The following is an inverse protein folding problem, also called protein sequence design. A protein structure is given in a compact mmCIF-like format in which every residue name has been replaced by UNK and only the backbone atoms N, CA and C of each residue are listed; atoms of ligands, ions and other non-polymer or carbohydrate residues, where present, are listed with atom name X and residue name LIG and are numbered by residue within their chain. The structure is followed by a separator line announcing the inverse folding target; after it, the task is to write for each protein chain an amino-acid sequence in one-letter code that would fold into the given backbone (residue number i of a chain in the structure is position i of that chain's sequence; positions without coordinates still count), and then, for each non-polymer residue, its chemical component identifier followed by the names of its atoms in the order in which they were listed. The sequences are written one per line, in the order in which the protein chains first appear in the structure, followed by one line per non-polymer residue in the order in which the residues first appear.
data_IF_386864565615
#
_entry.id   IF_386864565615
#
_cell.length_a   1.000
_cell.length_b   1.000
_cell.length_c   1.000
_cell.angle_alpha   90.00
_cell.angle_beta   90.00
_cell.angle_gamma   90.00
#
_symmetry.space_group_name_H-M   'P 1'
#
loop_
_entity.id
_entity.type
_entity.pdbx_description
1 polymer ?
#
# COMPACT_ATOMS: atom_id res chain seq x y z
N UNK A 1 41.51 -25.38 20.26
CA UNK A 1 40.68 -24.33 19.44
C UNK A 1 39.23 -25.16 20.00
N UNK A 2 38.60 -24.82 21.52
CA UNK A 2 37.54 -25.17 21.65
C UNK A 2 35.98 -24.96 20.84
N UNK A 3 35.54 -25.63 20.15
CA UNK A 3 34.13 -25.93 18.93
C UNK A 3 33.08 -24.84 20.36
N UNK A 4 32.55 -23.70 19.95
CA UNK A 4 31.38 -23.25 20.89
C UNK A 4 30.02 -23.94 20.23
N UNK A 5 29.90 -25.14 20.89
CA UNK A 5 28.29 -25.59 20.76
C UNK A 5 27.50 -24.68 21.79
N UNK A 6 26.63 -24.35 20.79
CA UNK A 6 25.69 -23.24 21.17
C UNK A 6 24.60 -24.43 21.90
N UNK A 7 24.25 -23.95 23.00
CA UNK A 7 23.38 -24.65 23.95
C UNK A 7 22.11 -25.30 23.31
N UNK A 8 21.92 -26.96 22.92
CA UNK A 8 20.73 -27.26 22.86
C UNK A 8 19.90 -27.06 23.79
N UNK A 9 20.01 -26.72 24.86
CA UNK A 9 18.88 -26.25 25.84
C UNK A 9 17.53 -25.27 25.28
N UNK A 10 18.39 -23.89 24.53
CA UNK A 10 17.27 -23.14 24.02
C UNK A 10 16.25 -23.32 23.14
N UNK A 11 16.65 -24.16 22.40
CA UNK A 11 15.81 -24.80 21.00
C UNK A 11 14.50 -25.56 22.02
N UNK A 12 15.24 -26.90 23.26
CA UNK A 12 14.24 -27.63 23.70
C UNK A 12 13.32 -26.62 24.61
N UNK A 13 13.54 -25.34 25.22
CA UNK A 13 12.77 -24.67 26.04
C UNK A 13 11.92 -23.60 25.08
N UNK A 14 12.30 -23.41 23.86
CA UNK A 14 11.31 -22.79 22.76
C UNK A 14 10.66 -23.58 22.26
N UNK A 15 9.97 -24.62 22.26
CA UNK A 15 9.59 -25.61 21.36
C UNK A 15 8.48 -26.37 22.35
N UNK A 16 8.96 -26.62 23.92
CA UNK A 16 7.91 -26.49 25.07
C UNK A 16 7.21 -25.50 25.11
N UNK A 17 7.78 -24.42 25.05
CA UNK A 17 6.71 -22.91 25.84
C UNK A 17 5.55 -22.86 24.30
N UNK A 18 6.20 -22.91 22.91
CA UNK A 18 5.08 -22.93 21.61
C UNK A 18 4.96 -24.35 20.94
N UNK A 19 4.59 -25.03 22.43
CA UNK A 19 4.25 -26.50 21.78
C UNK A 19 2.57 -26.70 21.44
N UNK A 20 2.33 -25.41 22.32
CA UNK A 20 0.32 -25.20 21.99
C UNK A 20 0.54 -24.57 20.32
N UNK A 21 1.28 -24.65 19.98
CA UNK A 21 0.97 -23.32 18.28
C UNK A 21 2.03 -24.42 17.07
N UNK A 22 2.67 -25.29 17.89
CA UNK A 22 3.02 -26.25 16.66
C UNK A 22 1.92 -26.97 15.95
N UNK A 23 1.83 -26.33 14.28
CA UNK A 23 0.95 -27.10 14.00
C UNK A 23 -0.07 -25.94 13.46
N UNK A 24 -0.30 -25.41 14.55
CA UNK A 24 -0.98 -23.82 14.37
C UNK A 24 -0.27 -22.62 13.58
N UNK A 25 -0.47 -23.18 11.96
CA UNK A 25 0.63 -21.92 11.08
C UNK A 25 0.61 -20.33 11.97
N UNK A 26 2.01 -19.78 12.28
CA UNK A 26 1.53 -18.66 12.80
C UNK A 26 0.83 -17.34 12.07
N UNK A 27 -0.09 -17.08 12.96
CA UNK A 27 -1.64 -16.20 12.67
C UNK A 27 -0.62 -14.85 12.55
N UNK A 28 0.37 -14.74 11.28
CA UNK A 28 0.60 -13.47 11.39
C UNK A 28 -0.78 -12.43 10.87
N UNK A 29 -1.12 -11.20 12.03
CA UNK A 29 -1.90 -10.06 12.08
C UNK A 29 -1.88 -9.70 10.54
N UNK A 30 -3.24 -9.86 9.77
CA UNK A 30 -3.08 -9.61 8.16
C UNK A 30 -3.18 -8.00 8.57
N UNK A 31 -3.13 -7.07 7.75
CA UNK A 31 -4.19 -5.74 7.53
C UNK A 31 -6.03 -6.22 7.45
N UNK A 32 -6.20 -5.85 8.68
CA UNK A 32 -7.80 -5.72 8.45
C UNK A 32 -8.10 -4.73 7.54
N UNK A 33 -8.86 -5.58 6.52
CA UNK A 33 -9.44 -4.58 5.24
C UNK A 33 -10.57 -3.98 6.02
N UNK A 34 -10.26 -2.84 5.60
CA UNK A 34 -11.54 -1.82 6.44
C UNK A 34 -12.92 -2.12 5.21
N UNK A 35 -14.15 -1.47 5.33
CA UNK A 35 -14.93 -1.67 4.56
C UNK A 35 -14.21 -0.23 3.04
N UNK A 36 -14.49 -0.84 2.37
CA UNK A 36 -14.03 0.82 0.97
C UNK A 36 -14.68 1.93 0.94
N UNK A 37 -15.91 1.88 1.24
CA UNK A 37 -16.46 3.21 2.03
C UNK A 37 -15.97 3.73 3.27
N UNK A 38 -14.95 3.32 4.10
CA UNK A 38 -14.30 4.01 5.50
C UNK A 38 -13.10 4.43 5.07
N UNK A 39 -12.75 4.47 3.88
CA UNK A 39 -10.96 4.86 3.67
C UNK A 39 -11.15 5.99 2.75
N UNK A 40 -10.73 7.62 3.29
CA UNK A 40 -10.70 8.82 2.87
C UNK A 40 -9.29 9.25 1.76
N UNK A 41 -8.39 8.79 3.14
CA UNK A 41 -7.08 8.89 2.35
C UNK A 41 -6.71 7.90 1.57
N UNK A 42 -6.89 7.27 0.83
CA UNK A 42 -6.57 5.72 0.02
C UNK A 42 -5.41 5.96 -1.08
N UNK A 43 -4.84 7.06 -1.07
CA UNK A 43 -3.20 7.35 -1.63
C UNK A 43 -2.41 6.86 -0.13
N UNK A 44 -2.57 7.51 0.46
CA UNK A 44 -1.68 6.72 2.05
C UNK A 44 -1.97 5.16 2.29
N UNK A 45 -3.02 4.80 2.24
CA UNK A 45 -3.15 3.86 2.30
C UNK A 45 -2.24 2.49 1.05
N UNK A 46 -2.63 2.83 -0.23
CA UNK A 46 -2.11 2.40 -1.11
C UNK A 46 -0.74 2.72 -1.19
N UNK A 47 0.52 3.62 -0.38
CA UNK A 47 1.06 3.55 -0.38
C UNK A 47 1.77 2.36 1.06
N UNK A 48 1.05 2.87 2.39
CA UNK A 48 1.25 1.57 2.71
C UNK A 48 1.27 0.11 3.00
N UNK A 49 0.31 0.02 1.83
CA UNK A 49 -0.47 -1.45 1.59
C UNK A 49 1.02 -2.22 0.60
N UNK A 50 1.48 -1.22 -0.51
CA UNK A 50 2.58 -1.28 -1.47
C UNK A 50 4.07 -1.88 -0.41
N UNK A 51 4.41 -0.77 0.39
CA UNK A 51 5.27 -0.86 0.69
C UNK A 51 5.57 -1.74 2.43
N UNK A 52 4.42 -2.82 3.01
CA UNK A 52 3.97 -3.45 3.89
C UNK A 52 4.26 -2.82 4.90
N UNK A 53 3.75 -1.35 4.94
CA UNK A 53 3.81 -0.79 6.52
C UNK A 53 2.53 -0.97 7.22
N UNK A 54 2.14 -1.95 8.45
CA UNK A 54 0.99 -1.59 9.10
C UNK A 54 1.33 0.12 9.62
N UNK A 55 -0.24 0.02 10.12
CA UNK A 55 -1.13 0.86 10.43
C UNK A 55 0.19 1.54 12.75
N UNK A 56 0.13 0.04 12.67
CA UNK A 56 0.60 0.41 14.03
C UNK A 56 2.05 0.67 13.60
N UNK A 57 3.39 0.41 13.01
CA UNK A 57 4.44 0.76 12.38
C UNK A 57 4.65 1.63 11.90
N UNK A 58 3.99 2.28 11.63
CA UNK A 58 3.94 3.77 11.26
C UNK A 58 3.59 4.66 12.14
N UNK A 59 2.73 4.27 13.01
CA UNK A 59 2.90 5.25 14.23
C UNK A 59 3.44 4.96 14.93
N UNK A 60 4.47 3.72 15.29
CA UNK A 60 5.94 3.34 16.38
C UNK A 60 6.59 4.62 15.43
N UNK A 61 7.13 4.50 13.94
CA UNK A 61 8.42 5.29 13.82
C UNK A 61 7.70 6.18 13.73
N UNK A 62 6.85 7.10 13.59
CA UNK A 62 6.56 8.44 14.18
C UNK A 62 6.59 9.14 15.10
N UNK A 63 6.23 8.25 16.20
CA UNK A 63 5.96 8.43 17.19
C UNK A 63 5.06 9.10 18.24
N UNK A 64 4.01 8.91 16.83
CA UNK A 64 2.60 9.09 17.28
C UNK A 64 1.32 7.79 18.17
N UNK A 65 -0.19 8.26 18.29
CA UNK A 65 -0.99 7.09 18.86
C UNK A 65 -1.29 6.77 17.45
N UNK A 66 -1.32 4.79 17.21
CA UNK A 66 -2.01 4.31 16.37
C UNK A 66 -3.63 5.32 15.87
N UNK A 67 -4.53 5.62 17.13
CA UNK A 67 -5.60 6.12 16.70
C UNK A 67 -5.51 7.55 15.78
N UNK A 68 -4.06 8.43 16.01
CA UNK A 68 -3.92 9.31 14.73
C UNK A 68 -3.86 9.15 13.48
N UNK A 69 -2.80 8.09 12.89
CA UNK A 69 -2.40 7.10 12.10
C UNK A 69 -3.84 6.51 11.53
N UNK A 70 -4.79 6.29 12.47
CA UNK A 70 -6.39 5.31 11.80
C UNK A 70 -7.05 6.73 11.05
N UNK A 71 -6.88 7.82 12.17
CA UNK A 71 -7.98 9.34 11.27
C UNK A 71 -7.24 9.60 10.48
N UNK A 72 -6.04 9.58 9.97
CA UNK A 72 -5.26 10.28 8.66
C UNK A 72 -5.76 9.18 7.53
N UNK A 73 -5.93 8.23 7.60
CA UNK A 73 -6.25 7.04 6.35
C UNK A 73 -7.78 7.01 6.40
N UNK A 74 -8.63 6.77 7.50
CA UNK A 74 -10.20 6.76 7.85
C UNK A 74 -11.18 7.83 7.67
N UNK A 75 -10.33 8.76 8.25
CA UNK A 75 -11.57 9.87 8.51
C UNK A 75 -10.72 10.99 7.67
N UNK A 76 -9.70 10.54 6.86
CA UNK A 76 -8.66 12.20 6.13
C UNK A 76 -8.40 13.02 7.07
N UNK A 77 -8.18 12.73 7.95
CA UNK A 77 -7.81 14.22 8.86
C UNK A 77 -6.53 14.23 8.47
N UNK A 78 -6.13 15.58 8.43
CA UNK A 78 -4.84 15.98 8.01
C UNK A 78 -3.73 16.18 9.05
N UNK A 79 -2.97 15.98 9.16
CA UNK A 79 -2.06 15.47 10.71
C UNK A 79 -1.64 17.02 10.87
N UNK A 80 -0.95 17.34 11.95
CA UNK A 80 -0.33 18.93 12.44
C UNK A 80 0.73 19.28 11.36
N UNK A 81 1.79 20.15 10.93
CA UNK A 81 2.94 20.31 10.25
C UNK A 81 3.89 19.69 10.92
N UNK A 82 4.27 19.12 12.05
CA UNK A 82 5.37 18.62 12.41
C UNK A 82 5.24 16.69 11.90
N UNK A 83 4.08 16.34 12.31
CA UNK A 83 3.63 15.29 12.08
C UNK A 83 3.58 14.96 10.15
N UNK A 84 2.87 15.66 9.94
CA UNK A 84 2.86 16.17 8.21
C UNK A 84 4.48 15.90 7.67
N UNK A 85 5.27 16.48 8.14
CA UNK A 85 7.06 16.62 7.73
C UNK A 85 7.70 15.45 7.73
N UNK A 86 7.16 14.61 8.98
CA UNK A 86 7.92 13.29 9.46
C UNK A 86 7.14 12.42 8.60
N UNK A 87 5.75 12.30 8.48
CA UNK A 87 5.68 10.90 7.25
C UNK A 87 5.84 11.13 6.17
N UNK A 88 5.78 12.34 5.74
CA UNK A 88 6.14 13.03 3.88
C UNK A 88 7.78 12.31 4.03
N UNK A 89 8.69 12.36 5.12
CA UNK A 89 9.74 12.35 4.89
C UNK A 89 10.12 10.64 5.34
N UNK A 90 9.83 9.96 5.94
CA UNK A 90 9.23 8.23 6.00
C UNK A 90 9.09 7.93 4.45
N UNK A 91 8.12 8.47 4.30
CA UNK A 91 7.52 7.97 2.98
C UNK A 91 7.86 8.21 1.75
N UNK A 92 8.80 9.20 1.54
CA UNK A 92 9.25 9.55 0.29
C UNK A 92 8.20 10.34 -0.76
N UNK A 93 7.19 11.20 0.24
CA UNK A 93 6.58 12.26 -0.93
C UNK A 93 5.90 13.53 -0.32
N UNK A 94 5.90 14.35 -1.28
CA UNK A 94 5.35 15.33 -0.74
C UNK A 94 3.86 15.18 -0.17
N UNK A 95 3.50 16.64 1.04
CA UNK A 95 2.12 16.76 1.30
C UNK A 95 1.20 16.58 0.42
N UNK A 96 1.15 17.19 -1.20
CA UNK A 96 -0.05 17.37 -1.88
C UNK A 96 -0.33 16.09 -2.33
N UNK A 97 0.58 15.54 -2.23
CA UNK A 97 0.42 13.72 -2.71
C UNK A 97 -0.51 12.76 -1.79
N UNK A 98 0.39 12.81 -0.61
CA UNK A 98 -0.33 12.11 0.23
C UNK A 98 -1.52 12.68 1.27
N UNK A 99 -1.70 13.69 1.19
CA UNK A 99 -2.97 14.57 1.67
C UNK A 99 -3.49 15.31 1.17
N UNK A 100 -3.70 15.25 -0.31
CA UNK A 100 -4.16 16.15 -1.10
C UNK A 100 -5.73 16.66 -0.53
N UNK A 101 -5.99 17.79 -0.21
CA UNK A 101 -7.29 18.31 0.93
C UNK A 101 -8.40 17.63 -0.60
N UNK A 102 -8.53 17.94 -1.54
CA UNK A 102 -9.55 17.89 -2.81
C UNK A 102 -10.03 16.11 -3.14
N UNK A 103 -9.11 15.65 -2.91
CA UNK A 103 -9.10 14.35 -3.54
C UNK A 103 -9.46 13.84 -2.01
N UNK A 104 -9.41 14.03 -0.25
CA UNK A 104 -9.84 13.65 0.69
C UNK A 104 -11.26 13.99 1.12
N UNK A 105 -11.25 15.43 0.69
CA UNK A 105 -12.94 15.57 0.07
C UNK A 105 -13.90 15.27 -0.38
N UNK A 106 -13.73 14.86 -1.73
CA UNK A 106 -14.28 13.99 -2.41
C UNK A 106 -14.65 12.78 -2.01
N UNK A 107 -13.39 12.08 -1.84
CA UNK A 107 -12.81 10.77 -1.28
C UNK A 107 -14.15 9.55 -2.05
N UNK A 108 -13.59 9.59 -3.67
CA UNK A 108 -14.36 8.85 -4.39
C UNK A 108 -14.11 7.27 -4.74
N UNK A 109 -15.45 6.29 -4.73
CA UNK A 109 -15.42 5.46 -4.27
C UNK A 109 -15.50 4.90 -6.07
N UNK A 110 -14.36 3.99 -6.83
CA UNK A 110 -14.99 3.38 -7.66
C UNK A 110 -15.21 1.91 -7.55
N UNK A 111 -16.26 2.13 -8.70
CA UNK A 111 -17.24 1.19 -8.85
C UNK A 111 -16.67 -0.03 -9.78
N UNK A 112 -16.45 -1.31 -9.48
CA UNK A 112 -16.13 -2.69 -9.78
C UNK A 112 -16.71 -2.74 -11.22
N UNK A 113 -16.81 -2.98 -12.74
CA UNK A 113 -17.65 -3.66 -13.28
C UNK A 113 -18.07 -4.66 -13.45
N UNK A 114 -17.16 -5.43 -12.90
CA UNK A 114 -17.08 -7.40 -12.38
C UNK A 114 -16.00 -7.39 -11.38
N UNK A 115 -16.25 -8.13 -10.53
CA UNK A 115 -15.84 -8.71 -9.53
C UNK A 115 -13.95 -9.16 -9.79
N UNK A 116 -13.29 -8.60 -9.28
CA UNK A 116 -12.03 -8.81 -9.33
C UNK A 116 -11.18 -9.14 -7.33
N UNK A 117 -9.86 -9.65 -7.78
CA UNK A 117 -8.96 -10.04 -6.98
C UNK A 117 -7.87 -9.62 -7.47
N UNK A 118 -6.90 -9.11 -6.62
CA UNK A 118 -5.81 -8.96 -6.42
C UNK A 118 -4.81 -9.98 -6.14
N UNK A 119 -3.86 -10.48 -7.01
CA UNK A 119 -3.02 -11.44 -6.57
C UNK A 119 -1.31 -11.19 -6.18
N UNK A 120 -1.48 -11.02 -4.94
CA UNK A 120 0.17 -10.91 -3.93
C UNK A 120 1.15 -11.00 -4.65
N UNK A 121 0.92 -12.50 -4.94
CA UNK A 121 2.11 -13.79 -5.97
C UNK A 121 2.55 -12.45 -6.96
N UNK A 122 2.08 -12.13 -7.51
CA UNK A 122 2.16 -11.14 -8.76
C UNK A 122 3.57 -9.81 -7.84
N UNK A 123 3.68 -9.49 -6.74
CA UNK A 123 4.55 -8.76 -6.67
C UNK A 123 6.12 -9.10 -6.05
N UNK A 124 6.07 -10.78 -5.83
CA UNK A 124 7.49 -11.52 -5.66
C UNK A 124 8.54 -11.78 -6.26
N UNK A 125 8.47 -11.46 -7.77
CA UNK A 125 9.06 -11.51 -8.34
C UNK A 125 9.65 -10.11 -9.39
N UNK A 126 9.55 -8.88 -9.50
CA UNK A 126 9.48 -7.93 -10.08
C UNK A 126 9.73 -6.79 -9.38
N UNK A 127 10.56 -5.89 -9.24
CA UNK A 127 10.64 -4.48 -8.35
C UNK A 127 9.46 -3.66 -8.63
N UNK A 128 8.75 -3.27 -7.67
CA UNK A 128 7.43 -2.42 -8.14
C UNK A 128 8.25 -0.70 -7.78
N UNK A 129 7.98 -0.18 -9.06
CA UNK A 129 8.45 1.10 -9.10
C UNK A 129 7.66 2.08 -8.85
N UNK A 130 6.21 1.87 -9.46
CA UNK A 130 5.19 2.30 -9.25
C UNK A 130 4.46 2.23 -7.92
N UNK A 131 4.89 2.17 -6.82
CA UNK A 131 4.33 1.85 -5.47
C UNK A 131 2.57 2.31 -4.94
N UNK A 132 2.14 4.10 -5.69
CA UNK A 132 1.17 4.29 -5.41
C UNK A 132 -0.05 3.77 -6.13
N UNK A 133 0.32 3.09 -7.66
CA UNK A 133 -0.83 2.91 -8.96
C UNK A 133 -0.46 1.42 -8.37
N UNK A 134 0.26 0.77 -7.76
CA UNK A 134 0.23 -0.91 -7.30
C UNK A 134 -0.34 -0.91 -6.13
N UNK A 135 -0.42 -0.28 -4.95
CA UNK A 135 -1.03 -0.21 -3.58
C UNK A 135 -2.67 0.57 -4.21
N UNK A 136 -3.18 1.04 -4.82
CA UNK A 136 -4.52 1.61 -5.08
C UNK A 136 -4.82 0.07 -5.20
N UNK A 137 -4.62 -0.52 -6.63
CA UNK A 137 -4.49 -1.60 -7.10
C UNK A 137 -5.24 -2.61 -5.64
N UNK A 138 -3.91 -2.81 -4.95
CA UNK A 138 -4.29 -3.51 -3.64
C UNK A 138 -5.92 -2.73 -2.77
N UNK A 139 -6.19 -1.80 -2.60
CA UNK A 139 -7.20 -1.12 -1.81
C UNK A 139 -8.21 -1.41 -2.42
N UNK A 140 -8.50 -1.35 -3.79
CA UNK A 140 -9.32 -1.58 -3.94
C UNK A 140 -9.97 -3.20 -4.61
N UNK A 141 -8.60 -3.61 -4.73
CA UNK A 141 -8.44 -5.74 -4.11
C UNK A 141 -9.02 -5.65 -5.79
N UNK A 142 -8.56 -4.88 -7.17
CA UNK A 142 -8.28 -5.07 -8.45
C UNK A 142 -7.24 -6.14 -8.88
N UNK A 143 -7.60 -6.84 -9.90
CA UNK A 143 -6.28 -7.74 -10.64
C UNK A 143 -5.77 -6.65 -11.86
N UNK A 144 -4.23 -6.95 -12.06
CA UNK A 144 -3.46 -6.02 -12.87
C UNK A 144 -4.48 -5.96 -14.29
N UNK A 145 -4.88 -6.90 -14.34
CA UNK A 145 -5.03 -7.58 -16.16
C UNK A 145 -6.70 -7.14 -16.32
N UNK A 146 -7.88 -6.89 -14.90
CA UNK A 146 -8.97 -6.74 -15.13
C UNK A 146 -8.70 -4.79 -15.39
N UNK A 147 -8.12 -3.79 -14.40
CA UNK A 147 -8.26 -2.73 -14.63
C UNK A 147 -7.79 -2.87 -15.93
N UNK A 148 -6.18 -3.05 -16.56
CA UNK A 148 -5.96 -2.85 -17.68
C UNK A 148 -7.26 -3.08 -18.86
N UNK A 149 -8.03 -4.28 -18.69
CA UNK A 149 -9.06 -4.05 -19.55
C UNK A 149 -10.50 -3.06 -19.66
N UNK A 150 -10.56 -2.97 -18.24
CA UNK A 150 -11.89 -2.00 -18.09
C UNK A 150 -11.30 -0.15 -18.30
N UNK A 151 -9.72 0.19 -18.36
CA UNK A 151 -9.19 1.37 -18.80
C UNK A 151 -9.17 1.16 -20.43
N UNK A 152 -9.22 0.06 -21.19
CA UNK A 152 -8.86 -0.07 -22.56
C UNK A 152 -7.05 -0.26 -22.97
N UNK A 153 -6.73 -0.91 -22.19
CA UNK A 153 -5.03 -0.54 -22.27
C UNK A 153 -4.69 -2.07 -22.07
N UNK A 154 -3.78 -2.72 -23.13
CA UNK A 154 -2.98 -4.03 -23.09
C UNK A 154 -2.65 -4.50 -21.67
N UNK A 155 -2.59 -5.54 -20.96
CA UNK A 155 -2.55 -5.72 -19.75
C UNK A 155 -0.41 -5.61 -19.58
N UNK A 156 -0.26 -6.36 -20.59
CA UNK A 156 1.67 -6.05 -20.47
C UNK A 156 2.13 -4.52 -20.58
N UNK A 157 1.20 -3.39 -21.02
CA UNK A 157 1.52 -2.02 -21.14
C UNK A 157 0.81 -1.83 -19.67
N UNK A 158 0.34 -1.90 -18.85
CA UNK A 158 -0.48 -1.44 -17.71
C UNK A 158 0.84 -2.19 -16.39
N UNK A 159 0.97 -3.09 -16.62
CA UNK A 159 2.20 -3.66 -15.65
C UNK A 159 3.94 -3.22 -16.29
N UNK A 160 4.12 -2.36 -17.31
CA UNK A 160 5.08 -1.73 -17.68
C UNK A 160 5.17 -0.21 -16.61
N UNK A 161 3.70 0.02 -16.35
CA UNK A 161 3.30 1.23 -15.61
C UNK A 161 3.93 0.95 -13.78
N UNK A 162 3.63 -0.09 -13.97
CA UNK A 162 3.72 -0.66 -12.34
C UNK A 162 4.74 -1.21 -11.91
N UNK A 163 5.65 -1.89 -12.70
CA UNK A 163 6.71 -2.65 -12.53
C UNK A 163 8.07 -1.63 -13.10
N UNK A 164 8.19 -0.89 -14.31
CA UNK A 164 9.37 -0.21 -14.63
C UNK A 164 9.24 1.43 -14.32
N UNK A 165 7.90 1.88 -13.77
CA UNK A 165 7.67 3.11 -13.97
C UNK A 165 7.87 4.08 -15.17
N UNK A 166 6.99 3.23 -16.35
CA UNK A 166 7.09 3.97 -17.31
C UNK A 166 5.57 5.02 -17.39
N UNK A 167 6.11 6.10 -17.54
CA UNK A 167 5.66 7.17 -17.98
C UNK A 167 4.72 7.21 -18.88
N UNK A 168 2.97 6.60 -19.06
CA UNK A 168 2.47 6.64 -20.23
C UNK A 168 2.29 7.84 -20.59
N UNK A 169 1.84 7.93 -22.19
CA UNK A 169 1.26 9.13 -22.68
C UNK A 169 0.19 9.70 -22.18
N UNK A 170 -0.33 10.67 -22.32
CA UNK A 170 -1.51 11.77 -21.10
C UNK A 170 -2.56 11.51 -21.92
N UNK A 171 -2.82 10.75 -23.28
CA UNK A 171 -4.27 10.22 -23.25
C UNK A 171 -4.52 8.84 -22.25
N UNK A 172 -3.43 8.39 -22.61
CA UNK A 172 -3.36 6.57 -21.04
C UNK A 172 -3.37 7.31 -20.07
N UNK A 173 -2.53 8.25 -19.33
CA UNK A 173 -3.07 8.83 -18.02
C UNK A 173 -4.49 9.23 -17.81
N UNK A 174 -5.16 9.81 -18.85
CA UNK A 174 -6.41 10.22 -18.71
C UNK A 174 -7.10 9.09 -18.37
N UNK A 175 -7.06 8.12 -19.02
CA UNK A 175 -7.97 6.82 -18.63
C UNK A 175 -7.92 6.57 -17.26
N UNK A 176 -6.43 6.77 -17.08
CA UNK A 176 -6.22 6.00 -15.39
C UNK A 176 -6.71 6.62 -14.49
N UNK A 177 -6.75 8.22 -14.61
CA UNK A 177 -7.14 9.22 -13.82
C UNK A 177 -8.58 9.11 -13.74
N UNK A 178 -9.12 9.22 -14.81
CA UNK A 178 -10.50 8.72 -14.75
C UNK A 178 -11.46 7.57 -14.11
N UNK A 179 -10.45 6.33 -14.61
CA UNK A 179 -11.00 5.10 -13.97
C UNK A 179 -10.74 4.94 -12.24
N UNK A 180 -9.46 5.64 -11.77
CA UNK A 180 -9.10 5.87 -10.31
C UNK A 180 -9.82 6.84 -9.71
N UNK A 181 -9.74 7.70 -10.67
CA UNK A 181 -10.91 9.31 -10.23
C UNK A 181 -9.62 9.53 -8.79
N UNK A 182 -8.30 9.72 -9.17
CA UNK A 182 -7.34 10.21 -8.30
C UNK A 182 -6.35 10.97 -9.67
N UNK A 183 -5.96 12.07 -9.67
CA UNK A 183 -5.06 13.31 -10.72
C UNK A 183 -3.83 12.10 -10.96
N UNK A 184 -3.57 12.11 -12.31
CA UNK A 184 -2.60 11.89 -13.16
C UNK A 184 -1.26 11.71 -12.40
N UNK A 185 -0.82 13.37 -11.73
CA UNK A 185 0.50 13.88 -11.13
C UNK A 185 0.65 12.77 -9.65
N UNK A 186 -0.72 12.87 -9.19
CA UNK A 186 -0.50 11.39 -7.90
C UNK A 186 -0.43 10.10 -8.53
N UNK A 187 -0.92 9.71 -9.06
CA UNK A 187 -1.00 8.11 -9.93
C UNK A 187 0.68 8.11 -10.21
N UNK A 188 0.89 9.15 -11.00
CA UNK A 188 2.58 8.53 -11.58
C UNK A 188 3.32 9.45 -10.91
N UNK A 189 3.08 9.84 -9.44
CA UNK A 189 4.03 10.72 -8.78
C UNK A 189 5.46 9.79 -8.60
N UNK A 190 5.75 8.38 -8.35
CA UNK A 190 6.97 7.72 -8.21
C UNK A 190 7.25 7.58 -9.66
N UNK A 191 6.90 7.66 -10.87
CA UNK A 191 7.67 7.80 -12.16
C UNK A 191 8.53 9.10 -12.08
N UNK A 192 8.29 10.03 -11.85
CA UNK A 192 8.28 11.72 -11.47
C UNK A 192 9.38 11.82 -10.36
N UNK A 193 9.39 11.29 -9.66
CA UNK A 193 10.21 11.88 -7.63
C UNK A 193 11.43 10.87 -8.17
N UNK A 194 11.72 10.17 -9.65
CA UNK A 194 13.12 9.36 -9.34
C UNK A 194 14.38 9.92 -10.06
#
# INVERSE_FOLDING_TARGET
MPKNQQEPHKIQAWSLINRKYLGQGVRVKRFRRPKRSQIRNRVLLAVLMAKDIKLSKLAEELSVSSRSVSAWVYEGRIPSRNNLDKVCRLLGYPSHILFNEALLRQSPIVCQPTPSRFMKRTLAHSPQNNVILTGLCMVYDFSVTDVSIWIGVHPGTFRKWLHQCHLPTLALQEKAESFFRIPRHILFADCELR
#
